data_IF_142786228328
#
_entry.id   IF_142786228328
#
_cell.length_a   1.000
_cell.length_b   1.000
_cell.length_c   1.000
_cell.angle_alpha   90.00
_cell.angle_beta   90.00
_cell.angle_gamma   90.00
#
_symmetry.space_group_name_H-M   'P 1'
#
loop_
_entity.id
_entity.type
_entity.pdbx_description
1 polymer ?
#
# COMPACT_ATOMS: atom_id res chain seq x y z
N UNK A 1 9.12 -12.65 -4.74
CA UNK A 1 8.94 -11.80 -4.01
C UNK A 1 8.35 -12.24 -2.59
N UNK A 2 8.64 -12.12 -1.51
CA UNK A 2 8.04 -12.03 -0.40
C UNK A 2 7.04 -10.98 -0.24
N UNK A 3 6.20 -10.63 -0.10
CA UNK A 3 4.99 -9.94 0.34
C UNK A 3 5.73 -8.91 1.80
N UNK A 4 5.80 -9.87 2.82
CA UNK A 4 6.03 -9.49 4.05
C UNK A 4 7.45 -8.72 4.40
N UNK A 5 8.19 -9.29 3.75
CA UNK A 5 9.36 -8.89 3.51
C UNK A 5 9.45 -7.22 2.46
N UNK A 6 8.55 -7.20 1.13
CA UNK A 6 8.34 -5.81 1.01
C UNK A 6 7.50 -4.67 2.05
N UNK A 7 6.85 -5.42 2.58
CA UNK A 7 5.99 -4.05 3.40
C UNK A 7 6.82 -3.73 4.62
N UNK A 8 8.32 -4.32 5.03
CA UNK A 8 8.67 -3.74 6.11
C UNK A 8 10.11 -2.71 5.42
N UNK A 9 10.09 -2.97 4.33
CA UNK A 9 10.46 -1.08 3.22
C UNK A 9 9.40 -0.43 3.22
N UNK A 10 8.23 -0.53 3.71
CA UNK A 10 7.52 0.88 3.53
C UNK A 10 8.07 1.75 4.26
N UNK A 11 8.20 3.04 3.77
CA UNK A 11 8.91 4.42 3.99
C UNK A 11 10.31 4.46 3.63
N UNK A 12 11.25 3.48 3.14
CA UNK A 12 12.11 3.83 2.89
C UNK A 12 12.42 4.49 1.52
N UNK A 13 13.57 4.82 1.11
CA UNK A 13 13.18 5.12 -0.76
C UNK A 13 13.85 4.32 -1.25
N UNK A 14 13.78 4.60 -2.41
CA UNK A 14 14.12 3.65 -3.36
C UNK A 14 15.84 3.64 -3.43
N UNK A 15 16.68 4.24 -3.27
CA UNK A 15 18.41 3.84 -2.89
C UNK A 15 18.70 3.67 -1.33
N UNK A 16 17.62 3.13 -0.66
CA UNK A 16 18.20 2.75 0.59
C UNK A 16 18.85 1.47 0.21
N UNK A 17 20.32 1.04 0.58
CA UNK A 17 20.74 0.13 0.15
C UNK A 17 19.97 -1.11 -0.03
N UNK A 18 19.43 -1.89 1.98
CA UNK A 18 19.02 -3.33 1.69
C UNK A 18 17.48 -3.16 1.14
N UNK A 19 17.44 -2.28 0.91
CA UNK A 19 15.40 -2.20 -0.05
C UNK A 19 16.19 -2.43 -1.46
N UNK A 20 16.70 -1.42 -2.07
CA UNK A 20 17.72 -1.30 -3.37
C UNK A 20 18.19 -3.37 -3.73
N UNK A 21 18.41 -3.77 -2.55
CA UNK A 21 18.90 -4.92 -2.98
C UNK A 21 18.25 -5.93 -2.90
N UNK A 22 16.96 -5.72 -1.99
CA UNK A 22 15.82 -6.56 -2.08
C UNK A 22 15.19 -6.38 -3.72
N UNK A 23 15.03 -5.24 -3.84
CA UNK A 23 14.65 -4.91 -5.20
C UNK A 23 15.13 -5.52 -6.67
N UNK A 24 16.31 -5.62 -6.52
CA UNK A 24 17.69 -6.01 -7.40
C UNK A 24 17.38 -7.67 -7.30
N UNK A 25 17.30 -8.19 -6.08
CA UNK A 25 16.95 -9.03 -5.70
C UNK A 25 16.09 -10.59 -7.02
N UNK A 26 14.82 -9.11 -6.23
CA UNK A 26 13.82 -9.95 -6.53
C UNK A 26 13.45 -9.90 -8.27
N UNK A 27 14.69 -9.12 -8.99
CA UNK A 27 14.35 -8.86 -10.31
C UNK A 27 13.60 -7.82 -11.09
N UNK A 28 13.69 -6.51 -10.05
CA UNK A 28 12.95 -5.31 -10.37
C UNK A 28 14.10 -4.54 -10.92
N UNK A 29 14.21 -4.24 -12.38
CA UNK A 29 15.34 -3.94 -12.57
C UNK A 29 15.32 -2.17 -13.14
N UNK A 30 14.32 -1.34 -12.74
CA UNK A 30 13.77 0.25 -13.15
C UNK A 30 13.25 0.59 -11.55
N UNK A 31 14.05 1.38 -11.20
CA UNK A 31 13.59 2.29 -10.26
C UNK A 31 14.10 3.53 -9.88
N UNK A 32 13.04 4.36 -9.33
CA UNK A 32 13.01 5.44 -8.91
C UNK A 32 14.51 6.36 -8.43
N UNK A 33 15.45 7.55 -9.47
CA UNK A 33 16.55 7.31 -9.08
C UNK A 33 16.39 9.00 -8.62
N UNK A 34 17.10 9.46 -7.69
CA UNK A 34 16.89 10.98 -7.07
C UNK A 34 16.43 12.04 -7.93
N UNK A 35 17.52 11.93 -9.61
CA UNK A 35 17.17 12.47 -10.36
C UNK A 35 16.41 12.25 -11.47
N UNK A 36 15.47 11.63 -11.12
CA UNK A 36 13.91 11.37 -12.41
C UNK A 36 13.02 12.25 -12.28
N UNK A 37 11.94 12.54 -13.08
CA UNK A 37 10.97 12.79 -12.90
C UNK A 37 10.10 11.49 -13.47
N UNK A 38 9.39 11.56 -12.30
CA UNK A 38 8.44 10.44 -12.36
C UNK A 38 9.04 9.06 -12.86
N UNK A 39 8.47 7.98 -11.89
CA UNK A 39 7.19 7.11 -11.96
C UNK A 39 7.32 7.02 -10.77
N UNK A 40 5.51 7.27 -10.07
CA UNK A 40 4.42 7.29 -8.79
C UNK A 40 4.05 5.65 -8.40
N UNK A 41 4.70 4.78 -9.86
CA UNK A 41 4.51 3.47 -9.89
C UNK A 41 4.94 2.61 -10.76
N UNK A 42 5.62 1.49 -10.28
CA UNK A 42 6.33 0.72 -10.59
C UNK A 42 5.97 -1.24 -10.67
N UNK A 43 5.97 -1.20 -11.92
CA UNK A 43 5.41 -2.61 -11.94
C UNK A 43 6.52 -3.44 -11.40
N UNK A 44 6.11 -4.45 -10.55
CA UNK A 44 7.43 -5.80 -10.51
C UNK A 44 7.70 -6.54 -11.37
N UNK A 45 8.33 -7.27 -11.25
CA UNK A 45 8.29 -8.52 -12.45
C UNK A 45 7.42 -9.81 -12.07
N UNK A 46 6.71 -9.69 -10.43
CA UNK A 46 5.67 -10.13 -10.00
C UNK A 46 4.43 -9.84 -10.82
N UNK A 47 3.79 -10.21 -11.25
CA UNK A 47 2.44 -10.58 -12.47
C UNK A 47 0.92 -9.54 -11.29
N UNK A 48 0.39 -8.61 -11.44
CA UNK A 48 -0.72 -7.69 -10.89
C UNK A 48 0.38 -6.88 -9.40
N UNK A 49 1.34 -7.22 -9.30
CA UNK A 49 2.03 -6.32 -8.22
C UNK A 49 2.68 -5.22 -8.96
N UNK A 50 2.58 -4.12 -7.94
CA UNK A 50 3.00 -2.62 -8.64
C UNK A 50 3.57 -2.02 -7.15
N UNK A 51 4.55 -1.27 -7.15
CA UNK A 51 5.31 -0.26 -6.42
C UNK A 51 4.73 1.02 -6.63
N UNK A 52 4.50 1.87 -5.41
CA UNK A 52 3.77 3.19 -5.74
C UNK A 52 5.08 3.77 -4.47
N UNK A 53 5.71 5.02 -5.45
CA UNK A 53 6.70 5.97 -4.62
C UNK A 53 6.37 7.53 -5.00
N UNK A 54 6.64 7.98 -3.32
CA UNK A 54 6.20 9.22 -3.11
C UNK A 54 7.26 10.21 -3.65
N UNK A 55 7.74 11.18 -4.31
CA UNK A 55 8.63 12.02 -3.87
C UNK A 55 8.77 13.73 -3.09
N UNK A 56 7.62 13.45 -2.79
CA UNK A 56 7.47 14.58 -1.68
C UNK A 56 6.80 13.96 -0.37
N UNK A 57 6.81 13.00 0.34
CA UNK A 57 6.23 11.97 1.16
C UNK A 57 5.98 13.20 2.64
N UNK A 58 6.23 14.25 2.67
CA UNK A 58 6.29 15.03 3.48
C UNK A 58 4.87 15.99 3.78
N UNK A 59 4.51 16.24 2.05
CA UNK A 59 3.66 17.17 2.21
C UNK A 59 2.45 16.64 1.98
N UNK A 60 2.31 14.88 1.94
CA UNK A 60 1.40 13.94 2.46
C UNK A 60 1.40 13.42 4.11
N UNK A 61 2.44 14.18 4.77
CA UNK A 61 1.94 13.66 6.11
C UNK A 61 2.38 12.15 6.17
N UNK A 62 3.50 11.82 5.06
CA UNK A 62 4.19 10.51 5.14
C UNK A 62 5.29 10.51 5.74
N UNK A 63 6.06 9.89 7.37
CA UNK A 63 7.00 9.47 7.74
C UNK A 63 8.12 9.15 6.56
N UNK A 64 8.95 9.61 6.53
CA UNK A 64 10.25 9.02 5.71
C UNK A 64 10.95 8.01 6.87
N UNK A 65 11.73 6.79 6.21
CA UNK A 65 12.78 6.14 7.09
C UNK A 65 13.99 6.35 6.83
N UNK A 66 14.54 6.97 5.87
CA UNK A 66 15.84 6.91 4.99
C UNK A 66 15.61 8.11 4.09
N UNK A 67 17.31 8.38 4.11
CA UNK A 67 17.68 9.31 3.00
C UNK A 67 16.83 9.38 1.58
N UNK A 68 16.82 9.91 0.94
CA UNK A 68 16.79 10.12 -1.10
C UNK A 68 15.09 10.46 -1.25
N UNK A 69 14.75 10.60 -2.53
CA UNK A 69 13.83 12.14 -2.81
C UNK A 69 12.59 10.77 -2.85
N UNK A 70 12.71 9.65 -3.57
CA UNK A 70 11.28 8.71 -3.68
C UNK A 70 11.13 7.92 -2.62
N UNK A 71 10.23 8.27 -1.99
CA UNK A 71 10.09 6.89 -0.41
C UNK A 71 8.85 6.02 -1.30
N UNK A 72 9.15 4.86 -1.01
CA UNK A 72 7.95 3.50 -1.28
C UNK A 72 7.05 3.53 0.10
N UNK A 73 5.88 4.04 -0.36
CA UNK A 73 4.36 4.60 0.01
C UNK A 73 3.56 3.30 0.22
N UNK A 74 3.73 2.54 -0.57
CA UNK A 74 2.14 1.45 -1.10
C UNK A 74 2.77 0.22 -1.90
N UNK A 75 1.87 -0.50 -1.68
CA UNK A 75 1.97 -1.74 -3.01
C UNK A 75 0.56 -2.08 -3.63
N UNK A 76 0.61 -2.26 -4.52
CA UNK A 76 -0.90 -2.30 -5.55
C UNK A 76 -1.13 -4.32 -5.65
N UNK A 77 -2.06 -4.59 -6.10
CA UNK A 77 -2.22 -5.83 -6.43
C UNK A 77 -3.59 -6.08 -7.03
N UNK A 78 -3.72 -5.93 -8.48
CA UNK A 78 -4.37 -6.54 -9.43
C UNK A 78 -4.70 -8.00 -9.34
N UNK A 79 -5.71 -8.04 -9.23
CA UNK A 79 -6.40 -9.63 -8.60
C UNK A 79 -7.23 -9.55 -9.98
N UNK A 80 -7.83 -9.30 -10.88
CA UNK A 80 -8.43 -9.40 -12.34
C UNK A 80 -8.03 -9.64 -13.19
N UNK A 81 -6.97 -8.91 -13.48
CA UNK A 81 -6.15 -8.41 -14.67
C UNK A 81 -6.15 -10.50 -15.62
N UNK A 82 -6.27 -10.65 -16.64
CA UNK A 82 -6.99 -12.07 -16.95
C UNK A 82 -5.62 -13.01 -17.18
N UNK A 83 -4.18 -12.18 -18.25
CA UNK A 83 -3.00 -12.79 -17.93
C UNK A 83 -1.95 -12.23 -16.77
N UNK A 84 -2.55 -10.53 -15.95
CA UNK A 84 -1.25 -10.13 -15.32
C UNK A 84 -1.79 -9.96 -13.85
N UNK A 85 -2.27 -10.65 -13.51
CA UNK A 85 -3.23 -11.19 -12.16
C UNK A 85 -2.47 -11.50 -10.91
N UNK A 86 -2.20 -10.65 -10.23
CA UNK A 86 -1.43 -11.39 -8.31
C UNK A 86 -2.00 -12.39 -8.23
N UNK A 87 -1.56 -13.43 -8.20
CA UNK A 87 -1.83 -14.87 -7.54
C UNK A 87 -1.14 -15.28 -6.10
N UNK A 88 -0.50 -14.42 -5.65
CA UNK A 88 0.17 -14.37 -4.10
C UNK A 88 -0.58 -14.20 -3.18
N UNK A 89 -0.31 -14.87 -1.63
CA UNK A 89 -0.80 -14.37 -1.10
C UNK A 89 -0.62 -13.10 -0.18
N UNK A 90 -1.68 -12.17 0.19
CA UNK A 90 -1.58 -11.41 1.12
C UNK A 90 -1.46 -11.44 2.25
N UNK A 91 -0.92 -10.69 3.33
CA UNK A 91 -0.92 -10.43 4.37
C UNK A 91 -2.04 -11.27 5.68
N UNK A 92 -1.71 -11.84 6.46
CA UNK A 92 -2.74 -12.98 7.36
C UNK A 92 -3.96 -13.20 6.62
N UNK A 93 -3.47 -14.37 5.55
CA UNK A 93 -3.98 -14.98 4.93
C UNK A 93 -5.37 -14.50 3.66
N UNK A 94 -5.19 -13.59 3.93
CA UNK A 94 -6.53 -12.23 2.52
C UNK A 94 -6.28 -12.95 1.93
N UNK A 95 -5.04 -13.12 0.65
CA UNK A 95 -5.07 -13.20 -0.18
C UNK A 95 -5.86 -14.77 -0.50
N UNK A 96 -6.63 -15.75 0.31
CA UNK A 96 -7.20 -16.72 -0.35
C UNK A 96 -8.13 -16.50 -0.11
N UNK A 97 -8.92 -15.17 0.67
CA UNK A 97 -10.27 -14.75 0.54
C UNK A 97 -10.24 -13.94 -0.27
N UNK A 98 -11.54 -14.48 -1.15
CA UNK A 98 -11.97 -13.49 -2.09
C UNK A 98 -13.31 -12.54 -2.25
N UNK A 99 -13.82 -12.89 -0.83
CA UNK A 99 -15.04 -12.57 -1.05
C UNK A 99 -14.72 -10.84 1.01
N UNK A 100 -15.83 -10.25 0.45
CA UNK A 100 -15.93 -9.20 1.72
C UNK A 100 -16.01 -10.17 3.16
N UNK A 101 -17.36 -10.92 3.03
CA UNK A 101 -17.47 -11.85 4.25
C UNK A 101 -16.32 -12.33 4.73
N UNK A 102 -14.95 -13.04 4.36
CA UNK A 102 -14.21 -14.14 4.76
C UNK A 102 -13.03 -13.37 5.43
N UNK A 103 -12.80 -11.74 4.23
CA UNK A 103 -12.14 -10.27 4.64
C UNK A 103 -12.47 -10.12 5.67
N UNK A 104 -13.56 -9.93 6.32
CA UNK A 104 -14.16 -9.64 7.75
C UNK A 104 -14.05 -10.36 8.55
N UNK A 105 -13.99 -11.82 8.58
CA UNK A 105 -13.68 -12.99 9.36
C UNK A 105 -12.32 -12.88 9.99
N UNK A 106 -11.37 -12.39 9.03
CA UNK A 106 -9.91 -12.73 9.02
C UNK A 106 -9.42 -11.32 9.84
N UNK A 107 -9.74 -10.12 9.46
CA UNK A 107 -9.70 -8.83 9.85
C UNK A 107 -10.79 -8.30 10.49
N UNK A 108 -11.53 -8.29 11.38
CA UNK A 108 -13.01 -7.38 11.61
C UNK A 108 -14.17 -7.04 11.25
N UNK A 109 -14.56 -6.08 11.59
CA UNK A 109 -14.95 -4.48 10.51
C UNK A 109 -13.97 -3.78 10.00
N UNK A 110 -14.32 -3.33 8.85
CA UNK A 110 -13.77 -2.32 8.16
C UNK A 110 -14.08 -0.82 8.74
N UNK A 111 -13.01 0.07 8.36
CA UNK A 111 -13.05 0.94 9.60
C UNK A 111 -13.95 2.07 8.44
N UNK A 112 -14.18 1.91 7.23
CA UNK A 112 -14.84 2.55 5.72
C UNK A 112 -15.22 1.26 5.39
N UNK A 113 -16.61 1.47 4.80
CA UNK A 113 -17.45 0.64 3.41
C UNK A 113 -18.48 1.53 2.98
N UNK A 114 -17.75 1.11 1.89
CA UNK A 114 -18.23 2.41 0.66
C UNK A 114 -18.42 2.38 -0.76
N UNK A 115 -19.15 3.15 -1.45
CA UNK A 115 -18.78 2.80 -3.22
C UNK A 115 -17.44 2.88 -3.61
N UNK A 116 -16.79 1.90 -4.71
CA UNK A 116 -15.78 1.90 -5.34
C UNK A 116 -15.47 2.89 -6.33
N UNK A 117 -14.80 3.55 -5.99
CA UNK A 117 -14.96 4.80 -7.06
C UNK A 117 -14.79 4.61 -8.81
N UNK A 118 -14.82 3.26 -9.25
CA UNK A 118 -14.13 2.42 -10.62
C UNK A 118 -15.02 1.87 -10.90
N UNK A 119 -16.26 1.26 -10.10
CA UNK A 119 -16.70 0.02 -10.51
C UNK A 119 -17.92 0.54 -9.93
N UNK A 120 -19.46 -0.23 -9.68
CA UNK A 120 -20.65 -0.58 -9.04
C UNK A 120 -20.05 -1.55 -7.93
N UNK A 121 -18.85 -1.83 -7.36
CA UNK A 121 -18.64 -2.91 -6.52
C UNK A 121 -18.37 -1.90 -5.14
N UNK A 122 -17.64 -2.29 -4.00
CA UNK A 122 -17.61 -1.90 -2.41
C UNK A 122 -15.97 -2.02 -2.40
N UNK A 123 -15.64 -0.86 -1.77
CA UNK A 123 -14.53 -0.45 -0.92
C UNK A 123 -14.42 -0.74 0.12
N UNK A 124 -13.35 -1.47 0.53
CA UNK A 124 -13.61 -1.55 2.67
C UNK A 124 -11.61 -1.74 2.77
N UNK A 125 -11.93 -0.42 4.00
CA UNK A 125 -10.50 -0.20 4.39
C UNK A 125 -10.38 -0.53 5.62
N UNK A 126 -9.12 -0.79 6.09
CA UNK A 126 -8.94 -0.89 7.49
C UNK A 126 -7.18 -0.49 7.93
N UNK A 127 -7.05 -0.16 9.20
CA UNK A 127 -6.15 0.16 9.87
C UNK A 127 -5.21 -0.78 11.02
N UNK A 128 -4.80 -1.21 10.22
CA UNK A 128 -3.42 -2.89 10.77
C UNK A 128 -2.04 -2.25 10.63
N UNK A 129 -1.56 -2.46 12.06
CA UNK A 129 0.09 -2.61 12.41
C UNK A 129 0.21 -1.43 11.53
N UNK A 130 -0.15 0.35 12.15
CA UNK A 130 0.53 1.39 11.26
C UNK A 130 0.52 1.33 9.71
N UNK A 131 -0.30 0.75 8.83
CA UNK A 131 -0.57 0.52 8.05
C UNK A 131 -2.21 0.64 6.94
N UNK A 132 -2.47 1.37 6.34
CA UNK A 132 -3.82 1.18 5.45
C UNK A 132 -3.87 0.29 4.65
N UNK A 133 -5.19 -0.68 4.66
CA UNK A 133 -5.34 -1.62 3.74
C UNK A 133 -6.71 -1.46 3.12
N UNK A 134 -6.61 -1.32 1.64
CA UNK A 134 -8.03 -1.06 0.88
C UNK A 134 -8.37 -2.42 0.01
N UNK A 135 -9.27 -2.85 0.27
CA UNK A 135 -9.88 -4.15 -0.40
C UNK A 135 -11.07 -3.21 -1.39
N UNK A 136 -11.02 -3.61 -2.77
CA UNK A 136 -11.95 -3.33 -4.04
C UNK A 136 -12.52 -4.54 -4.76
N UNK A 137 -13.93 -4.52 -4.23
CA UNK A 137 -14.95 -5.25 -4.96
C UNK A 137 -15.30 -5.02 -6.35
N UNK A 138 -15.53 -5.85 -7.04
CA UNK A 138 -16.03 -5.70 -8.66
C UNK A 138 -17.58 -5.30 -8.57
N UNK A 139 -18.50 -5.88 -7.22
CA UNK A 139 -19.49 -5.89 -7.40
C UNK A 139 -20.11 -5.87 -5.71
N UNK A 140 -21.79 -5.16 -5.78
CA UNK A 140 -21.74 -4.93 -4.70
C UNK A 140 -21.69 -5.82 -3.32
N UNK A 141 -22.20 -7.57 -3.62
CA UNK A 141 -22.00 -8.56 -3.30
C UNK A 141 -21.17 -8.59 -2.37
N UNK A 142 -19.72 -8.25 -2.64
CA UNK A 142 -18.01 -7.87 -2.57
C UNK A 142 -18.00 -9.18 -2.73
N UNK A 143 -18.08 -10.43 -3.96
CA UNK A 143 -17.93 -11.93 -4.29
C UNK A 143 -16.72 -11.85 -4.95
N UNK A 144 -16.39 -10.87 -5.57
CA UNK A 144 -14.82 -10.50 -6.04
C UNK A 144 -14.53 -9.30 -5.67
N UNK A 145 -12.91 -9.71 -5.07
CA UNK A 145 -12.00 -8.96 -4.57
C UNK A 145 -11.47 -8.44 -6.04
N UNK A 146 -11.33 -7.10 -6.61
CA UNK A 146 -10.59 -6.86 -7.70
C UNK A 146 -9.16 -6.17 -7.72
N UNK A 147 -9.14 -5.90 -6.47
CA UNK A 147 -7.89 -4.62 -6.10
C UNK A 147 -7.78 -4.90 -4.81
N UNK A 148 -6.65 -4.75 -4.09
CA UNK A 148 -5.68 -4.69 -3.21
C UNK A 148 -4.42 -3.39 -2.89
N UNK A 149 -4.81 -2.71 -2.02
CA UNK A 149 -3.38 -2.26 -1.76
C UNK A 149 -3.09 -1.65 -0.22
N UNK A 150 -1.96 -1.58 -0.18
CA UNK A 150 -1.29 -1.56 1.20
C UNK A 150 -0.37 -0.20 1.12
N UNK A 151 -0.74 0.53 2.64
CA UNK A 151 0.30 1.51 1.82
C UNK A 151 0.47 2.41 3.94
N UNK A 152 1.48 3.06 3.41
CA UNK A 152 1.38 4.04 4.72
C UNK A 152 0.41 5.19 4.94
N UNK A 153 -0.31 5.70 5.60
CA UNK A 153 -1.09 6.75 6.07
C UNK A 153 -0.83 7.89 5.52
N UNK A 154 -1.68 8.58 4.54
CA UNK A 154 -1.36 10.19 4.59
C UNK A 154 -2.14 11.11 5.03
N UNK A 155 -2.18 12.27 4.80
CA UNK A 155 -2.73 13.09 5.18
C UNK A 155 -4.62 13.01 5.04
N UNK A 156 -4.81 12.59 3.82
CA UNK A 156 -6.34 12.63 3.78
C UNK A 156 -7.06 11.22 4.23
N UNK A 157 -6.05 10.18 4.45
CA UNK A 157 -6.54 8.51 5.39
C UNK A 157 -6.55 9.47 6.92
N UNK A 158 -6.30 10.21 7.32
CA UNK A 158 -6.47 10.71 8.71
C UNK A 158 -7.17 11.48 8.93
N UNK A 159 -7.43 12.69 8.06
CA UNK A 159 -8.39 13.57 7.88
C UNK A 159 -10.05 12.82 8.20
N UNK A 160 -9.75 11.67 7.39
CA UNK A 160 -11.04 10.79 7.33
C UNK A 160 -11.03 9.68 8.47
N UNK A 161 -10.59 9.84 9.05
CA UNK A 161 -10.33 8.84 10.26
C UNK A 161 -10.27 7.43 9.90
N UNK A 162 -9.84 7.14 8.71
CA UNK A 162 -9.18 5.96 8.50
C UNK A 162 -7.71 5.27 9.32
N UNK A 163 -6.93 6.51 9.73
CA UNK A 163 -6.00 6.31 10.53
C UNK A 163 -5.82 7.45 11.34
N UNK A 164 -4.95 7.02 12.39
CA UNK A 164 -5.25 8.07 13.95
C UNK A 164 -4.03 9.50 13.48
N UNK A 165 -4.44 10.42 13.44
CA UNK A 165 -3.65 11.24 13.52
C UNK A 165 -2.61 11.50 14.23
N UNK A 166 -1.30 12.24 13.59
CA UNK A 166 -0.08 11.97 13.72
C UNK A 166 -0.10 12.75 15.33
N UNK A 167 0.47 12.25 16.10
CA UNK A 167 1.06 13.18 17.41
C UNK A 167 1.70 14.33 17.48
N UNK A 168 0.95 15.44 17.38
CA UNK A 168 1.86 16.78 17.42
C UNK A 168 3.19 16.51 18.43
N UNK A 169 4.12 16.49 18.00
CA UNK A 169 5.41 16.49 18.73
C UNK A 169 5.34 17.90 19.32
N UNK A 170 4.74 18.01 20.57
CA UNK A 170 4.66 19.28 21.17
C UNK A 170 6.27 19.71 21.18
N UNK A 171 7.53 20.32 20.52
CA UNK A 171 8.04 21.09 20.55
C UNK A 171 8.44 21.57 21.98
N UNK A 172 8.88 21.13 23.13
CA UNK A 172 8.91 21.59 24.59
C UNK A 172 10.49 22.63 24.37
N UNK A 173 10.53 24.14 23.16
CA UNK A 173 11.37 25.07 23.62
C UNK A 173 11.51 24.81 24.79
N UNK A 174 12.55 24.38 25.29
CA UNK A 174 13.48 24.21 27.32
C UNK A 174 14.50 25.51 26.42
N UNK A 175 13.94 26.58 26.85
CA UNK A 175 14.89 27.71 26.87
C UNK A 175 16.08 27.61 28.35
#
# INVERSE_FOLDING_TARGET
MNISSLISFLGHSSIHEPFDDFLKTNGVKRRPKDTDSYPYAIKSSVLGLSLGFEDDPEELGIQRKSDGGFVFSKINFDLVAKEEAFSGDLPFGVGQARSGQEVRAILGAPRTEGDNPVSDGVGMSYFIGDLVYVFSYSDRAATRLAFASISLPDSSDREHVLAPAVPVRKFVCEA
#
